data_IF_673464727720
#
_entry.id   IF_673464727720
#
_cell.length_a   1.000
_cell.length_b   1.000
_cell.length_c   1.000
_cell.angle_alpha   90.00
_cell.angle_beta   90.00
_cell.angle_gamma   90.00
#
_symmetry.space_group_name_H-M   'P 1'
#
loop_
_entity.id
_entity.type
_entity.pdbx_description
1 polymer ?
#
# COMPACT_ATOMS: atom_id res chain seq x y z
N UNK A 1 10.81 2.62 -3.66
CA UNK A 1 11.24 3.22 -2.30
C UNK A 1 10.69 4.86 -1.93
N UNK A 2 11.74 5.92 -2.72
CA UNK A 2 10.88 6.84 -2.49
C UNK A 2 9.40 6.85 -2.79
N UNK A 3 8.90 6.52 -3.92
CA UNK A 3 7.02 6.48 -3.53
C UNK A 3 6.44 6.24 -2.81
N UNK A 4 7.45 5.07 -2.09
CA UNK A 4 6.21 4.45 -0.94
C UNK A 4 6.05 5.14 0.20
N UNK A 5 7.52 6.38 0.57
CA UNK A 5 7.70 7.08 1.40
C UNK A 5 6.76 8.23 1.33
N UNK A 6 6.58 8.42 0.12
CA UNK A 6 5.89 9.93 -0.53
C UNK A 6 4.20 9.45 -0.20
N UNK A 7 4.10 8.54 -0.21
CA UNK A 7 2.64 8.14 0.00
C UNK A 7 1.93 7.41 1.52
N UNK A 8 3.35 6.86 2.39
CA UNK A 8 2.79 6.71 3.71
C UNK A 8 2.94 8.41 4.62
N UNK A 9 3.67 9.39 3.57
CA UNK A 9 3.82 10.81 4.51
C UNK A 9 2.29 11.27 4.26
N UNK A 10 1.89 10.71 3.40
CA UNK A 10 0.33 11.60 2.41
C UNK A 10 -0.40 10.91 3.67
N UNK A 11 -0.31 9.22 3.46
CA UNK A 11 -1.50 9.11 4.53
C UNK A 11 -1.58 9.87 5.84
N UNK A 12 0.00 9.72 6.60
CA UNK A 12 0.19 10.10 7.81
C UNK A 12 -0.81 11.71 7.93
N UNK A 13 -0.38 12.43 6.99
CA UNK A 13 -1.44 13.91 6.97
C UNK A 13 -2.62 13.83 6.91
N UNK A 14 -2.64 12.51 6.22
CA UNK A 14 -4.52 12.77 5.54
C UNK A 14 -4.98 12.30 6.81
N UNK A 15 -4.52 11.13 7.41
CA UNK A 15 -5.14 10.36 8.62
C UNK A 15 -5.16 11.29 10.47
N UNK A 16 -3.96 11.99 10.23
CA UNK A 16 -3.86 13.26 11.34
C UNK A 16 -4.39 14.58 11.04
N UNK A 17 -4.95 14.66 9.79
CA UNK A 17 -6.08 15.78 9.84
C UNK A 17 -7.86 15.50 9.53
N UNK A 18 -7.90 14.01 9.50
CA UNK A 18 -9.22 13.77 9.82
C UNK A 18 -9.78 12.63 10.08
N UNK A 19 -8.91 12.04 10.94
CA UNK A 19 -8.76 11.07 12.12
C UNK A 19 -10.04 11.16 13.22
N UNK A 20 -10.89 12.26 13.41
CA UNK A 20 -11.88 12.31 13.83
C UNK A 20 -13.19 12.39 12.94
N UNK A 21 -12.85 12.47 12.00
CA UNK A 21 -14.21 12.83 10.91
C UNK A 21 -14.74 11.28 9.89
N UNK A 22 -15.34 10.72 10.67
CA UNK A 22 -16.31 9.31 9.76
C UNK A 22 -16.16 9.51 8.43
N UNK A 23 -15.42 8.39 8.41
CA UNK A 23 -15.38 8.01 6.79
C UNK A 23 -13.26 8.64 6.11
N UNK A 24 -12.80 8.93 7.04
CA UNK A 24 -11.40 8.79 6.82
C UNK A 24 -10.84 7.48 6.15
N UNK A 25 -11.33 6.52 6.40
CA UNK A 25 -10.67 4.69 6.15
C UNK A 25 -10.74 5.06 4.93
N UNK A 26 -12.09 5.86 4.03
CA UNK A 26 -12.44 5.83 2.59
C UNK A 26 -10.99 6.50 1.84
N UNK A 27 -11.01 7.16 2.13
CA UNK A 27 -9.81 8.38 1.85
C UNK A 27 -8.34 7.74 1.59
N UNK A 28 -8.23 7.00 3.09
CA UNK A 28 -6.81 6.16 3.02
C UNK A 28 -6.82 4.93 2.10
N UNK A 29 -8.20 4.20 2.21
CA UNK A 29 -8.61 3.41 0.85
C UNK A 29 -8.10 3.52 -0.75
N UNK A 30 -8.80 4.95 -0.86
CA UNK A 30 -8.45 5.33 -2.06
C UNK A 30 -7.22 6.02 -2.80
N UNK A 31 -6.21 6.41 -1.82
CA UNK A 31 -5.04 6.39 -1.56
C UNK A 31 -3.96 5.04 -1.47
N UNK A 32 -4.74 4.09 -1.12
CA UNK A 32 -3.56 2.93 -1.25
C UNK A 32 -3.98 2.12 -2.45
N UNK A 33 -5.31 2.21 -3.18
CA UNK A 33 -5.54 1.60 -4.21
C UNK A 33 -4.78 2.72 -5.45
N UNK A 34 -4.78 4.16 -5.33
CA UNK A 34 -4.50 4.65 -6.31
C UNK A 34 -2.53 4.39 -6.30
N UNK A 35 -1.80 4.34 -5.24
CA UNK A 35 -0.34 3.81 -4.76
C UNK A 35 -0.34 2.67 -5.88
N UNK A 36 -1.04 1.34 -5.98
CA UNK A 36 -1.11 0.07 -6.04
C UNK A 36 -0.88 0.53 -7.40
N UNK A 37 -2.00 0.56 -8.16
CA UNK A 37 -2.05 1.22 -9.65
C UNK A 37 -0.38 2.18 -9.92
N UNK A 38 -0.56 3.17 -9.40
CA UNK A 38 0.94 3.48 -10.19
C UNK A 38 2.01 3.11 -9.52
N UNK A 39 2.30 2.35 -9.02
CA UNK A 39 3.20 1.16 -9.05
C UNK A 39 3.52 0.38 -9.90
N UNK A 40 1.81 -0.44 -10.28
CA UNK A 40 2.22 -1.20 -11.14
C UNK A 40 2.63 -0.17 -12.62
N UNK A 41 2.01 0.54 -13.15
CA UNK A 41 2.40 1.72 -14.33
C UNK A 41 3.54 2.15 -14.00
N UNK A 42 4.33 2.69 -13.18
CA UNK A 42 5.63 2.79 -12.93
C UNK A 42 6.55 2.06 -13.26
N UNK A 43 6.47 0.48 -12.68
CA UNK A 43 7.46 -0.66 -13.32
C UNK A 43 7.35 -1.70 -14.62
N UNK A 44 6.81 -0.44 -15.49
CA UNK A 44 5.90 -1.53 -16.92
C UNK A 44 5.84 -2.95 -16.72
N UNK A 45 4.99 -2.91 -15.44
CA UNK A 45 4.69 -4.44 -15.54
C UNK A 45 3.74 -4.94 -16.70
N UNK A 46 3.91 -5.57 -17.43
CA UNK A 46 3.42 -6.27 -18.42
C UNK A 46 2.02 -6.95 -18.01
N UNK A 47 1.50 -6.56 -16.69
CA UNK A 47 0.14 -6.94 -16.34
C UNK A 47 -0.96 -6.27 -17.34
N UNK A 48 -1.72 -7.54 -17.59
CA UNK A 48 -2.62 -6.82 -18.00
C UNK A 48 -3.98 -6.41 -17.35
N UNK A 49 -4.71 -5.38 -17.40
CA UNK A 49 -5.69 -4.79 -16.69
C UNK A 49 -6.12 -5.42 -15.63
N UNK A 50 -6.34 -6.91 -15.95
CA UNK A 50 -7.32 -7.79 -15.32
C UNK A 50 -6.33 -8.80 -14.21
N UNK A 51 -4.84 -8.65 -14.46
CA UNK A 51 -3.52 -8.89 -13.03
C UNK A 51 -3.48 -7.77 -12.40
N UNK A 52 -3.83 -6.67 -12.43
CA UNK A 52 -3.61 -5.25 -12.09
C UNK A 52 -4.79 -5.17 -10.80
N UNK A 53 -5.80 -5.68 -11.65
CA UNK A 53 -7.10 -5.39 -10.76
C UNK A 53 -6.90 -6.86 -9.71
N UNK A 54 -6.61 -7.88 -9.98
CA UNK A 54 -6.42 -9.04 -8.82
C UNK A 54 -5.94 -9.16 -8.06
N UNK A 55 -4.48 -7.90 -8.45
CA UNK A 55 -3.14 -8.11 -7.55
C UNK A 55 -3.98 -6.61 -6.73
N UNK A 56 -4.09 -5.72 -6.82
CA UNK A 56 -4.49 -4.42 -6.24
C UNK A 56 -6.27 -4.66 -5.59
N UNK A 57 -6.81 -5.72 -5.72
CA UNK A 57 -8.30 -6.73 -5.00
C UNK A 57 -7.86 -7.68 -3.85
N UNK A 58 -6.45 -8.61 -4.12
CA UNK A 58 -6.09 -9.24 -3.07
C UNK A 58 -5.28 -8.45 -2.07
N UNK A 59 -4.49 -7.23 -2.43
CA UNK A 59 -3.84 -6.73 -1.61
C UNK A 59 -5.26 -5.70 -1.12
N UNK A 60 -5.94 -5.10 -1.47
CA UNK A 60 -6.87 -4.49 -0.45
C UNK A 60 -7.37 -5.14 0.52
N UNK A 61 -8.02 -6.49 -0.26
CA UNK A 61 -8.87 -7.38 0.59
C UNK A 61 -8.11 -7.88 1.92
N UNK A 62 -6.83 -8.08 1.79
CA UNK A 62 -6.09 -8.38 2.90
C UNK A 62 -5.36 -7.07 3.80
N UNK A 63 -5.01 -5.83 3.39
CA UNK A 63 -5.70 -4.66 3.44
C UNK A 63 -6.50 -4.33 4.69
N UNK A 64 -7.83 -4.81 4.15
CA UNK A 64 -8.63 -4.61 4.76
C UNK A 64 -9.46 -5.26 6.35
N UNK A 65 -8.99 -6.22 6.05
CA UNK A 65 -8.77 -7.46 7.29
C UNK A 65 -7.82 -6.99 8.19
N UNK A 66 -6.82 -6.80 8.32
CA UNK A 66 -5.69 -6.38 8.99
C UNK A 66 -5.93 -5.10 9.56
N UNK A 67 -6.45 -4.20 8.84
CA UNK A 67 -6.85 -2.79 9.39
C UNK A 67 -8.21 -3.27 10.65
N UNK A 68 -9.14 -3.56 9.97
CA UNK A 68 -9.73 -3.78 11.36
C UNK A 68 -9.56 -4.86 12.35
N UNK A 69 -8.79 -5.75 11.94
CA UNK A 69 -8.45 -6.77 12.78
C UNK A 69 -7.38 -5.64 13.80
N UNK A 70 -6.44 -4.40 13.19
CA UNK A 70 -5.80 -3.51 14.35
C UNK A 70 -6.31 -2.63 15.45
N UNK A 71 -7.48 -2.44 14.06
CA UNK A 71 -8.71 -1.18 15.17
C UNK A 71 -9.49 -1.81 15.97
N UNK A 72 -9.72 -2.93 15.82
CA UNK A 72 -10.38 -3.88 17.14
C UNK A 72 -9.79 -4.01 18.12
N UNK A 73 -8.47 -4.00 18.14
CA UNK A 73 -7.21 -4.43 18.96
C UNK A 73 -7.05 -2.93 19.76
N UNK A 74 -7.09 -2.11 19.42
CA UNK A 74 -6.70 -0.71 19.77
C UNK A 74 -7.89 -0.39 20.19
N UNK A 75 -9.31 -0.41 20.06
CA UNK A 75 -10.70 0.11 21.00
C UNK A 75 -10.34 -0.70 21.97
N UNK A 76 -9.72 -1.29 22.66
CA UNK A 76 -9.54 -1.84 23.79
C UNK A 76 -8.29 -0.94 24.75
N UNK A 77 -7.60 -0.18 24.44
CA UNK A 77 -6.90 0.90 24.94
C UNK A 77 -7.99 2.58 24.90
N UNK A 78 -8.64 2.98 25.76
CA UNK A 78 -9.59 3.78 25.79
C UNK A 78 -8.40 5.30 25.65
N UNK A 79 -7.23 5.40 25.86
CA UNK A 79 -6.95 6.79 25.52
C UNK A 79 -6.34 7.02 24.04
N UNK A 80 -5.86 5.73 23.35
CA UNK A 80 -5.12 6.14 22.31
C UNK A 80 -5.53 6.34 20.98
N UNK A 81 -7.17 6.11 21.15
CA UNK A 81 -7.62 6.52 19.73
C UNK A 81 -7.34 7.34 18.56
N UNK A 82 -6.82 8.36 18.72
CA UNK A 82 -6.64 8.96 17.44
C UNK A 82 -4.53 9.29 17.11
N UNK A 83 -3.94 8.71 17.86
CA UNK A 83 -2.34 8.92 17.94
C UNK A 83 -2.19 7.10 17.43
N UNK A 84 -3.44 6.44 17.31
CA UNK A 84 -3.30 4.72 17.28
C UNK A 84 -3.65 5.05 15.66
N UNK A 85 -4.89 5.82 15.40
CA UNK A 85 -5.01 5.64 14.03
C UNK A 85 -4.21 6.24 12.82
N UNK A 86 -3.03 7.16 13.12
CA UNK A 86 -2.05 7.53 12.45
C UNK A 86 -1.22 6.78 12.23
N UNK A 87 -0.62 6.32 13.63
CA UNK A 87 -0.03 5.19 13.25
C UNK A 87 -0.31 4.37 12.33
N UNK A 88 -1.46 3.24 12.67
CA UNK A 88 -2.08 2.54 11.71
C UNK A 88 -1.94 2.68 10.67
N UNK A 89 -2.80 3.49 9.75
CA UNK A 89 -2.56 4.30 8.86
C UNK A 89 -1.03 4.33 7.81
N UNK A 90 -0.17 5.18 8.94
CA UNK A 90 0.88 5.13 7.74
C UNK A 90 2.05 3.74 8.33
N UNK A 91 1.98 2.85 8.82
CA UNK A 91 2.49 1.06 9.18
C UNK A 91 1.30 0.70 7.56
N UNK A 92 0.44 0.94 7.18
CA UNK A 92 -0.46 0.09 6.55
C UNK A 92 -0.12 0.47 5.21
N UNK A 93 0.21 1.82 4.79
CA UNK A 93 0.53 2.31 3.60
C UNK A 93 2.05 1.86 3.41
N UNK A 94 2.84 1.77 4.22
CA UNK A 94 4.10 1.99 4.14
C UNK A 94 3.92 0.33 3.88
N UNK A 95 3.55 -1.00 4.51
CA UNK A 95 3.68 -1.93 4.35
C UNK A 95 3.07 -2.28 3.02
N UNK A 96 1.96 -2.10 2.31
CA UNK A 96 1.57 -2.28 1.17
C UNK A 96 2.32 -1.57 -0.19
N UNK A 97 2.64 -0.35 0.52
CA UNK A 97 4.11 0.10 -0.81
C UNK A 97 5.17 -0.67 -0.70
N UNK A 98 5.66 -1.34 0.20
CA UNK A 98 6.66 -2.28 0.54
C UNK A 98 6.28 -3.85 -0.20
N UNK A 99 5.03 -4.00 -0.58
CA UNK A 99 4.27 -5.38 -0.77
C UNK A 99 4.63 -5.19 -2.15
N UNK A 100 3.81 -3.95 -3.12
CA UNK A 100 3.87 -3.58 -3.99
C UNK A 100 5.28 -3.33 -4.78
N UNK A 101 5.85 -3.16 -4.09
CA UNK A 101 7.51 -2.67 -4.60
C UNK A 101 8.21 -4.36 -4.69
N UNK A 102 7.79 -4.99 -3.83
CA UNK A 102 8.70 -6.29 -3.86
C UNK A 102 7.59 -7.25 -5.22
N UNK A 103 6.39 -6.95 -4.95
CA UNK A 103 5.62 -7.72 -6.27
C UNK A 103 6.09 -6.94 -7.85
N UNK A 104 6.34 -5.92 -7.93
CA UNK A 104 6.61 -5.03 -9.25
C UNK A 104 8.16 -5.31 -9.48
N UNK A 105 8.68 -4.53 -8.60
CA UNK A 105 10.21 -4.28 -8.59
C UNK A 105 11.00 -5.63 -8.94
N UNK A 106 10.38 -7.11 -9.10
CA UNK A 106 11.45 -7.91 -9.76
C UNK A 106 11.94 -7.57 -10.88
N UNK A 107 13.10 -7.77 -11.20
CA UNK A 107 13.89 -7.30 -12.32
C UNK A 107 13.29 -8.54 -13.51
N UNK A 108 12.55 -8.02 -14.47
CA UNK A 108 12.41 -8.89 -15.69
C UNK A 108 13.72 -9.52 -15.79
N UNK A 109 13.01 -11.06 -15.73
CA UNK A 109 14.15 -11.99 -15.87
C UNK A 109 14.91 -12.28 -17.63
N UNK A 110 14.30 -11.27 -18.38
CA UNK A 110 14.68 -11.19 -19.70
C UNK A 110 16.28 -10.47 -19.91
N UNK A 111 16.59 -9.59 -18.94
CA UNK A 111 17.91 -9.45 -18.79
C UNK A 111 19.33 -10.30 -18.84
N UNK A 112 18.97 -11.26 -18.07
CA UNK A 112 19.93 -12.67 -17.35
C UNK A 112 20.42 -12.95 -19.26
N UNK A 113 19.10 -13.38 -20.09
CA UNK A 113 19.86 -14.21 -21.00
C UNK A 113 20.76 -13.23 -22.06
N UNK A 114 21.05 -12.14 -21.95
CA UNK A 114 21.69 -11.45 -22.98
C UNK A 114 23.26 -11.03 -22.32
N UNK A 115 24.02 -11.66 -21.24
CA UNK A 115 25.06 -11.89 -20.21
C UNK A 115 25.37 -13.52 -21.06
N UNK A 116 24.40 -14.31 -20.87
CA UNK A 116 24.86 -15.69 -21.20
C UNK A 116 25.41 -16.09 -23.21
N UNK A 117 24.99 -15.23 -24.02
CA UNK A 117 25.33 -15.26 -25.13
C UNK A 117 26.86 -14.21 -25.28
N UNK A 118 27.08 -13.02 -24.34
CA UNK A 118 28.05 -12.32 -24.98
C UNK A 118 29.39 -13.08 -24.04
N UNK A 119 29.69 -14.53 -23.87
CA UNK A 119 31.00 -15.22 -23.54
C UNK A 119 30.93 -15.80 -24.54
#
# INVERSE_FOLDING_TARGET
MKIVLIYTLIAGLISAATAPIPGTSLLLTALELYMIVHFAKIHEAKLSLKEIGYSAVALYGLSTILKDAALEVLSFVPVIGWGAEVIVAILFVFFLGMLANLYFGKPSRKGRNLEEHAN
#
